data_IF_673731002940
#
_entry.id   IF_673731002940
#
_cell.length_a   1.000
_cell.length_b   1.000
_cell.length_c   1.000
_cell.angle_alpha   90.00
_cell.angle_beta   90.00
_cell.angle_gamma   90.00
#
_symmetry.space_group_name_H-M   'P 1'
#
loop_
_entity.id
_entity.type
_entity.pdbx_description
1 polymer ?
#
# COMPACT_ATOMS: atom_id res chain seq x y z
N UNK A 1 2.16 15.33 5.61
CA UNK A 1 3.46 14.75 4.46
C UNK A 1 2.53 14.04 3.49
N UNK A 2 3.17 14.16 1.97
CA UNK A 2 2.85 13.98 1.19
C UNK A 2 3.17 11.87 1.37
N UNK A 3 1.85 11.01 0.24
CA UNK A 3 2.11 9.72 0.79
C UNK A 3 2.75 9.40 -1.06
N UNK A 4 3.96 8.81 -0.98
CA UNK A 4 4.42 8.30 -1.93
C UNK A 4 3.96 7.34 -3.14
N UNK A 5 3.64 6.93 -3.86
CA UNK A 5 2.83 5.98 -4.88
C UNK A 5 3.83 5.44 -6.17
N UNK A 6 3.58 4.14 -6.33
CA UNK A 6 4.10 3.74 -6.97
C UNK A 6 3.11 2.94 -8.45
N UNK A 7 2.57 3.29 -9.39
CA UNK A 7 2.21 1.89 -10.08
C UNK A 7 3.16 1.12 -10.87
N UNK A 8 2.68 0.01 -10.68
CA UNK A 8 3.34 -0.79 -11.95
C UNK A 8 2.48 -1.65 -12.81
N UNK A 9 2.60 -1.30 -13.86
CA UNK A 9 1.70 -3.03 -14.93
C UNK A 9 2.55 -3.79 -15.82
N UNK A 10 2.27 -4.83 -15.77
CA UNK A 10 3.20 -5.51 -15.99
C UNK A 10 2.55 -6.99 -16.81
N UNK A 11 3.23 -7.15 -18.42
CA UNK A 11 2.47 -8.77 -18.73
C UNK A 11 3.34 -9.72 -18.53
N UNK A 12 2.87 -10.84 -18.81
CA UNK A 12 3.45 -12.27 -18.31
C UNK A 12 4.03 -12.77 -19.79
N UNK A 13 5.07 -13.25 -19.64
CA UNK A 13 4.99 -14.38 -20.65
C UNK A 13 4.93 -14.91 -20.82
N UNK A 14 4.35 -16.01 -20.20
CA UNK A 14 3.13 -17.12 -20.16
C UNK A 14 1.93 -16.99 -19.22
N UNK A 15 0.80 -17.70 -19.27
CA UNK A 15 0.08 -18.26 -17.61
C UNK A 15 0.97 -19.20 -16.78
N UNK A 16 1.64 -19.76 -17.23
CA UNK A 16 2.34 -20.48 -15.87
C UNK A 16 3.18 -19.42 -15.29
N UNK A 17 4.37 -18.68 -16.41
CA UNK A 17 5.06 -17.74 -15.60
C UNK A 17 3.89 -16.62 -14.35
N UNK A 18 2.58 -16.23 -14.71
CA UNK A 18 1.95 -15.72 -13.92
C UNK A 18 1.63 -16.60 -12.64
N UNK A 19 1.47 -18.24 -13.06
CA UNK A 19 0.82 -18.67 -11.65
C UNK A 19 2.13 -18.32 -10.94
N UNK A 20 3.33 -19.17 -11.14
CA UNK A 20 4.61 -18.47 -10.53
C UNK A 20 4.69 -17.50 -9.71
N UNK A 21 4.40 -16.46 -10.26
CA UNK A 21 4.71 -15.40 -10.15
C UNK A 21 3.70 -14.68 -8.50
N UNK A 22 2.27 -15.91 -8.77
CA UNK A 22 1.52 -15.59 -7.68
C UNK A 22 2.14 -16.16 -5.81
N UNK A 23 3.14 -17.34 -6.50
CA UNK A 23 3.62 -17.91 -5.43
C UNK A 23 4.93 -16.84 -4.69
N UNK A 24 5.29 -16.28 -5.22
CA UNK A 24 6.18 -15.42 -5.32
C UNK A 24 6.31 -13.98 -4.58
N UNK A 25 4.68 -13.42 -4.87
CA UNK A 25 3.84 -12.23 -5.15
C UNK A 25 3.64 -12.79 -3.25
N UNK A 26 2.65 -13.61 -3.32
CA UNK A 26 2.14 -14.07 -1.79
C UNK A 26 3.20 -14.10 -0.73
N UNK A 27 4.66 -14.34 -1.01
CA UNK A 27 5.08 -14.15 0.01
C UNK A 27 5.81 -12.61 -0.32
N UNK A 28 6.18 -11.70 -0.79
CA UNK A 28 6.83 -10.59 -1.24
C UNK A 28 5.56 -9.73 -0.20
N UNK A 29 4.07 -9.89 -0.58
CA UNK A 29 3.21 -9.36 0.65
C UNK A 29 4.05 -9.83 1.88
N UNK A 30 4.29 -10.70 2.32
CA UNK A 30 4.89 -10.71 4.31
C UNK A 30 6.07 -10.39 4.51
N UNK A 31 7.01 -10.19 3.44
CA UNK A 31 7.98 -8.96 3.16
C UNK A 31 7.84 -7.70 3.53
N UNK A 32 6.73 -6.93 2.85
CA UNK A 32 6.04 -5.38 2.80
C UNK A 32 5.91 -5.28 4.17
N UNK A 33 4.99 -6.37 4.47
CA UNK A 33 4.34 -5.82 5.84
C UNK A 33 5.28 -5.56 7.28
N UNK A 34 6.61 -6.31 7.21
CA UNK A 34 7.66 -5.83 7.59
C UNK A 34 8.18 -4.47 7.70
N UNK A 35 8.55 -4.51 6.71
CA UNK A 35 8.97 -2.64 6.15
C UNK A 35 8.63 -1.36 6.81
N UNK A 36 9.54 -0.82 7.26
CA UNK A 36 8.44 0.91 7.90
C UNK A 36 8.76 1.35 6.57
N UNK A 37 7.32 2.50 6.63
CA UNK A 37 6.98 3.10 5.94
C UNK A 37 5.92 2.48 4.81
N UNK A 38 6.06 1.22 4.87
CA UNK A 38 4.96 0.23 3.47
C UNK A 38 3.69 0.65 4.10
N UNK A 39 2.67 1.15 3.10
CA UNK A 39 1.53 1.30 3.72
C UNK A 39 0.77 0.34 2.87
N UNK A 40 0.35 0.07 1.55
CA UNK A 40 -0.54 -0.17 0.77
C UNK A 40 0.08 -1.19 -0.54
N UNK A 41 -0.69 -2.09 -0.33
CA UNK A 41 0.25 -3.05 -2.38
C UNK A 41 -1.57 -3.42 -2.66
N UNK A 42 -1.69 -3.30 -3.82
CA UNK A 42 -2.91 -3.46 -4.62
C UNK A 42 -2.00 -4.48 -5.80
N UNK A 43 -3.11 -5.84 -6.12
CA UNK A 43 -2.29 -6.35 -7.27
C UNK A 43 -3.94 -6.64 -7.97
N UNK A 44 -4.52 -6.60 -9.52
CA UNK A 44 -5.00 -6.78 -10.33
C UNK A 44 -5.28 -7.17 -11.81
N UNK A 45 -5.67 -8.02 -12.31
CA UNK A 45 -5.74 -7.93 -13.53
C UNK A 45 -7.00 -6.98 -14.42
N UNK A 46 -6.43 -6.84 -15.67
CA UNK A 46 -6.89 -5.61 -16.11
C UNK A 46 -8.26 -6.05 -16.95
N UNK A 47 -9.49 -5.39 -16.80
CA UNK A 47 -10.94 -5.37 -16.84
C UNK A 47 -11.04 -6.34 -18.29
N UNK A 48 -10.43 -5.73 -19.28
CA UNK A 48 -10.87 -5.80 -20.86
C UNK A 48 -9.34 -6.51 -21.50
N UNK A 49 -8.44 -6.81 -20.72
CA UNK A 49 -6.97 -7.30 -21.29
C UNK A 49 -6.65 -8.06 -20.34
N UNK A 50 -6.62 -9.39 -20.34
CA UNK A 50 -6.48 -10.43 -19.84
C UNK A 50 -5.23 -10.58 -19.45
N UNK A 51 -4.04 -10.38 -19.92
CA UNK A 51 -2.78 -10.56 -20.26
C UNK A 51 -2.05 -9.28 -19.55
N UNK A 52 -2.91 -8.14 -19.18
CA UNK A 52 -2.45 -7.31 -18.22
C UNK A 52 -2.41 -7.69 -16.74
N UNK A 53 -1.45 -6.86 -16.00
CA UNK A 53 -1.82 -7.06 -14.58
C UNK A 53 -1.30 -5.69 -13.62
N UNK A 54 -2.04 -4.92 -13.16
CA UNK A 54 -1.54 -3.84 -12.64
C UNK A 54 -1.46 -4.06 -11.45
N UNK A 55 -0.57 -3.22 -10.74
CA UNK A 55 0.14 -2.97 -9.24
C UNK A 55 0.44 -1.82 -9.09
N UNK A 56 0.03 -1.41 -7.45
CA UNK A 56 0.10 -0.23 -7.05
C UNK A 56 0.20 -0.19 -5.27
N UNK A 57 1.35 0.55 -4.98
CA UNK A 57 1.70 0.38 -3.35
C UNK A 57 2.10 1.75 -3.23
N UNK A 58 2.28 2.24 -1.73
CA UNK A 58 2.18 3.32 -1.31
C UNK A 58 2.89 3.20 0.12
N UNK A 59 3.43 4.47 0.27
CA UNK A 59 4.49 4.74 0.82
C UNK A 59 4.67 5.74 1.66
N UNK A 60 5.03 5.57 2.56
CA UNK A 60 5.02 7.15 3.73
C UNK A 60 6.13 7.87 3.03
N UNK A 61 6.94 7.61 2.17
CA UNK A 61 8.30 8.83 1.23
C UNK A 61 8.39 7.71 0.15
N UNK A 62 8.68 8.88 -0.56
CA UNK A 62 9.68 8.44 -1.78
C UNK A 62 11.32 7.25 -0.96
N UNK A 63 11.94 7.85 0.03
CA UNK A 63 12.96 7.00 0.72
C UNK A 63 12.93 5.65 0.77
N UNK A 64 11.25 5.45 1.40
CA UNK A 64 11.03 4.02 2.15
C UNK A 64 10.77 3.16 0.91
N UNK A 65 10.04 3.67 0.11
CA UNK A 65 10.37 3.18 -1.47
C UNK A 65 11.53 2.52 -2.25
N UNK A 66 12.63 3.43 -2.33
CA UNK A 66 13.86 3.60 -2.63
C UNK A 66 14.47 2.12 -1.70
N UNK A 67 14.49 2.37 -0.45
CA UNK A 67 14.73 1.10 0.72
C UNK A 67 14.39 -0.35 0.26
N UNK A 68 13.09 0.08 0.12
CA UNK A 68 12.53 -1.52 -0.91
C UNK A 68 12.92 -1.96 -2.03
N UNK A 69 13.00 -1.04 -3.27
CA UNK A 69 13.84 -1.23 -4.19
C UNK A 69 15.59 -1.84 -4.41
N UNK A 70 16.32 -1.47 -2.92
CA UNK A 70 17.35 -1.74 -2.67
C UNK A 70 17.62 -3.09 -1.87
N UNK A 71 16.45 -3.64 -1.33
CA UNK A 71 16.48 -5.06 0.04
C UNK A 71 16.60 -5.80 -1.18
N UNK A 72 17.16 -6.86 -0.43
CA UNK A 72 18.05 -7.81 -0.73
C UNK A 72 17.19 -8.94 -1.53
N UNK A 73 16.14 -9.11 -0.82
CA UNK A 73 14.99 -9.90 -1.02
C UNK A 73 13.97 -9.45 -2.45
N UNK A 74 13.81 -8.05 -2.65
CA UNK A 74 13.45 -7.35 -3.77
C UNK A 74 13.69 -7.65 -4.78
N UNK A 75 15.62 -7.56 -4.93
CA UNK A 75 16.44 -7.85 -5.56
C UNK A 75 16.24 -9.45 -6.12
N UNK A 76 16.41 -10.23 -5.66
CA UNK A 76 16.15 -11.85 -5.97
C UNK A 76 14.93 -11.99 -6.87
N UNK A 77 13.58 -11.30 -6.33
CA UNK A 77 12.31 -11.61 -6.80
C UNK A 77 12.59 -10.62 -7.42
N UNK A 78 13.11 -9.48 -8.36
CA UNK A 78 12.97 -8.94 -9.58
C UNK A 78 13.97 -9.60 -10.61
N UNK A 79 15.11 -10.49 -10.01
CA UNK A 79 15.94 -11.07 -10.86
C UNK A 79 15.19 -12.08 -11.52
N UNK A 80 14.12 -12.91 -10.54
CA UNK A 80 13.97 -13.95 -10.90
C UNK A 80 12.82 -13.84 -11.93
N UNK A 81 11.80 -12.40 -11.89
CA UNK A 81 10.76 -11.85 -12.99
C UNK A 81 11.56 -11.56 -13.82
N UNK A 82 12.55 -10.39 -13.75
CA UNK A 82 13.01 -9.97 -15.37
C UNK A 82 13.96 -11.78 -16.18
N UNK A 83 14.16 -12.72 -15.46
CA UNK A 83 14.93 -13.47 -15.86
C UNK A 83 13.82 -14.34 -16.69
N UNK A 84 12.92 -13.74 -17.60
CA UNK A 84 12.00 -13.90 -18.69
C UNK A 84 10.23 -14.32 -18.40
N UNK A 85 10.17 -14.30 -16.94
CA UNK A 85 8.68 -14.07 -16.81
C UNK A 85 7.95 -13.29 -16.90
N UNK A 86 8.55 -12.15 -17.06
CA UNK A 86 8.08 -10.85 -17.62
C UNK A 86 8.40 -10.43 -18.55
N UNK A 87 7.41 -9.85 -19.70
CA UNK A 87 7.56 -9.26 -20.88
C UNK A 87 7.90 -8.12 -21.17
N UNK A 88 7.14 -7.31 -20.38
CA UNK A 88 6.51 -5.52 -20.35
C UNK A 88 6.79 -5.50 -18.88
N UNK A 89 7.31 -4.36 -18.31
CA UNK A 89 7.04 -3.36 -17.39
C UNK A 89 6.97 -1.92 -17.30
N UNK A 90 5.97 -1.54 -16.44
CA UNK A 90 5.73 -0.38 -16.73
C UNK A 90 5.22 0.37 -15.79
N UNK A 91 6.41 1.05 -15.13
CA UNK A 91 6.64 1.74 -13.32
C UNK A 91 5.92 3.64 -13.66
N UNK A 92 5.20 4.16 -13.15
CA UNK A 92 4.71 5.26 -12.84
C UNK A 92 4.91 5.61 -11.73
N UNK A 93 5.50 6.57 -11.27
CA UNK A 93 5.38 7.27 -9.57
C UNK A 93 5.01 8.48 -9.76
N UNK A 94 4.37 8.55 -8.45
CA UNK A 94 3.69 10.20 -7.59
C UNK A 94 3.47 10.07 -6.26
N UNK A 95 3.63 11.86 -6.03
CA UNK A 95 2.98 12.30 -4.52
C UNK A 95 1.32 12.21 -4.25
N UNK A 96 0.88 11.60 -3.69
CA UNK A 96 -0.69 11.56 -3.24
C UNK A 96 -0.68 13.10 -2.06
N UNK A 97 -0.87 13.92 -2.99
CA UNK A 97 -1.28 15.01 -1.75
C UNK A 97 -3.09 15.49 -1.58
N UNK A 98 -2.96 16.57 -0.44
CA UNK A 98 -4.57 16.84 -0.58
C UNK A 98 -5.27 15.90 -0.26
N UNK A 99 -5.80 14.55 0.08
CA UNK A 99 -6.96 13.43 -0.26
C UNK A 99 -7.56 13.80 0.68
N UNK A 100 -8.47 13.71 0.80
CA UNK A 100 -9.77 14.32 1.47
C UNK A 100 -11.26 12.87 1.66
N UNK A 101 -11.55 12.83 2.97
CA UNK A 101 -12.67 11.60 3.44
C UNK A 101 -14.29 12.45 3.35
N UNK A 102 -14.46 12.18 2.64
CA UNK A 102 -16.29 12.90 2.57
C UNK A 102 -17.05 11.75 2.62
N UNK A 103 -17.72 11.68 4.07
CA UNK A 103 -18.83 10.55 4.13
C UNK A 103 -20.22 11.37 4.42
N UNK A 104 -21.15 10.54 4.53
CA UNK A 104 -22.45 10.89 4.61
C UNK A 104 -23.21 9.16 5.32
N UNK A 105 -23.72 9.68 6.77
CA UNK A 105 -23.82 8.58 7.20
C UNK A 105 -25.31 8.34 6.90
N UNK A 106 -25.76 6.58 6.48
CA UNK A 106 -27.29 6.93 5.61
C UNK A 106 -28.09 6.77 6.89
N UNK A 107 -28.07 6.51 8.03
CA UNK A 107 -28.95 6.68 9.00
C UNK A 107 -29.27 7.74 9.54
N UNK A 108 -28.54 8.71 9.89
CA UNK A 108 -29.06 10.11 10.63
C UNK A 108 -28.40 11.02 9.47
N UNK A 109 -27.96 11.02 8.26
CA UNK A 109 -27.42 12.01 7.55
C UNK A 109 -26.47 12.89 7.87
N UNK A 110 -25.76 12.59 8.99
CA UNK A 110 -24.60 13.23 9.40
C UNK A 110 -23.35 13.26 8.18
N UNK A 111 -23.17 14.41 8.02
CA UNK A 111 -22.20 14.42 6.57
C UNK A 111 -20.87 15.00 7.81
N UNK A 112 -19.43 14.30 7.01
CA UNK A 112 -18.21 14.83 7.66
C UNK A 112 -17.40 14.97 6.17
N UNK A 113 -16.59 16.06 6.24
CA UNK A 113 -15.96 16.27 5.14
C UNK A 113 -14.32 16.15 6.08
N UNK A 114 -13.31 15.99 6.15
CA UNK A 114 -12.11 15.68 6.52
C UNK A 114 -10.90 15.53 5.90
N UNK A 115 -9.66 15.89 6.37
CA UNK A 115 -8.52 15.03 5.80
C UNK A 115 -8.38 13.87 5.95
N UNK A 116 -8.13 13.05 4.54
CA UNK A 116 -8.43 11.63 4.50
C UNK A 116 -6.46 11.32 5.28
N UNK A 117 -6.26 10.83 6.54
CA UNK A 117 -4.76 10.59 6.79
C UNK A 117 -4.46 8.99 6.34
N UNK A 118 -3.86 9.12 4.96
CA UNK A 118 -3.63 7.63 3.92
C UNK A 118 -2.64 6.97 4.98
N UNK A 119 -1.86 7.38 5.89
CA UNK A 119 -0.96 7.10 6.92
C UNK A 119 -1.92 5.90 7.95
N UNK A 120 -3.10 6.15 8.46
CA UNK A 120 -3.91 5.47 9.20
C UNK A 120 -5.04 5.25 8.75
N UNK A 121 -4.93 4.94 6.79
CA UNK A 121 -5.90 4.08 6.51
C UNK A 121 -7.28 3.88 6.86
N UNK A 122 -6.65 2.35 7.56
CA UNK A 122 -7.71 1.31 7.86
C UNK A 122 -8.05 1.71 9.44
N UNK A 123 -7.09 2.73 10.45
CA UNK A 123 -7.84 3.16 11.30
C UNK A 123 -9.14 4.50 11.01
N UNK A 124 -8.65 5.05 10.22
CA UNK A 124 -9.75 5.75 9.76
C UNK A 124 -11.14 5.66 8.69
N UNK A 125 -11.16 4.14 7.78
CA UNK A 125 -11.74 3.57 7.73
C UNK A 125 -12.73 2.66 8.84
N UNK A 126 -12.12 2.16 9.91
CA UNK A 126 -13.10 2.07 10.94
C UNK A 126 -13.77 2.80 11.27
N UNK A 127 -13.69 3.86 11.89
CA UNK A 127 -14.55 4.97 12.19
C UNK A 127 -16.07 4.76 12.18
N UNK A 128 -16.36 5.11 13.30
CA UNK A 128 -17.93 5.19 13.15
C UNK A 128 -18.65 6.21 13.01
N UNK A 129 -20.31 6.30 12.32
CA UNK A 129 -20.76 7.94 12.60
C UNK A 129 -20.64 7.92 14.22
N UNK A 130 -20.16 9.67 14.23
CA UNK A 130 -19.74 9.65 15.77
C UNK A 130 -21.29 10.50 16.27
N UNK A 131 -22.34 10.57 15.48
CA UNK A 131 -23.52 10.56 15.84
C UNK A 131 -24.66 9.63 16.28
N UNK A 132 -25.06 8.90 15.57
CA UNK A 132 -25.68 7.37 15.82
C UNK A 132 -24.91 5.89 15.88
N UNK A 133 -23.48 5.95 15.91
CA UNK A 133 -22.87 4.37 15.91
C UNK A 133 -22.52 3.88 14.58
N UNK A 134 -23.53 4.27 13.76
CA UNK A 134 -23.25 3.25 12.40
C UNK A 134 -21.94 3.12 12.24
N UNK A 135 -21.71 1.73 11.97
CA UNK A 135 -20.69 0.87 11.25
C UNK A 135 -20.07 1.08 9.68
N UNK A 136 -19.61 2.08 9.22
CA UNK A 136 -19.27 2.19 7.99
C UNK A 136 -18.83 0.64 7.08
N UNK A 137 -19.50 0.49 6.01
CA UNK A 137 -18.37 -0.44 5.32
C UNK A 137 -17.48 -0.95 5.08
N UNK A 138 -16.59 -1.69 5.69
CA UNK A 138 -14.73 -1.89 5.21
C UNK A 138 -14.26 -3.11 3.96
N UNK A 139 -14.11 -2.77 3.12
CA UNK A 139 -13.48 -4.04 2.03
C UNK A 139 -12.81 -4.60 3.29
N UNK A 140 -12.96 -6.13 2.91
CA UNK A 140 -12.20 -7.01 3.23
C UNK A 140 -11.31 -7.44 2.39
N UNK A 141 -10.23 -8.20 2.30
CA UNK A 141 -9.59 -9.15 1.69
C UNK A 141 -10.51 -9.95 0.61
N UNK A 142 -10.54 -9.75 -0.64
CA UNK A 142 -11.24 -10.86 -1.72
C UNK A 142 -10.80 -11.90 -2.53
N UNK A 143 -11.00 -13.15 -3.10
CA UNK A 143 -10.07 -13.60 -3.61
C UNK A 143 -9.66 -12.84 -5.09
N UNK A 144 -10.33 -11.88 -5.75
CA UNK A 144 -9.32 -11.57 -7.31
C UNK A 144 -8.91 -9.91 -7.10
N UNK A 145 -8.89 -9.77 -5.36
CA UNK A 145 -7.74 -8.84 -5.50
C UNK A 145 -7.18 -8.79 -4.07
N UNK A 146 -5.39 -9.02 -4.30
CA UNK A 146 -4.59 -9.43 -3.32
C UNK A 146 -4.08 -8.34 -2.73
N UNK A 147 -5.06 -7.24 -2.12
CA UNK A 147 -4.89 -5.96 -1.40
C UNK A 147 -4.37 -5.95 0.05
N UNK A 148 -2.90 -5.34 0.27
CA UNK A 148 -2.89 -5.57 1.43
C UNK A 148 -2.86 -3.93 2.15
N UNK A 149 -3.26 -4.23 3.17
CA UNK A 149 -3.46 -2.62 4.01
C UNK A 149 -2.83 -2.42 5.51
N UNK A 150 -2.02 -1.36 5.73
CA UNK A 150 -0.79 -1.36 7.18
C UNK A 150 -1.32 -0.02 7.38
N UNK A 151 -1.69 0.42 8.50
CA UNK A 151 -1.41 1.65 8.91
C UNK A 151 0.16 1.99 9.16
N UNK A 152 0.79 3.05 9.16
CA UNK A 152 2.14 3.29 9.51
C UNK A 152 2.08 3.26 10.97
N UNK A 153 3.36 2.60 11.92
CA UNK A 153 3.54 2.84 12.83
C UNK A 153 4.24 4.16 13.08
N UNK A 154 3.92 4.77 14.12
CA UNK A 154 4.22 6.42 14.54
C UNK A 154 5.48 6.14 14.63
N UNK A 155 5.94 7.10 13.93
CA UNK A 155 7.69 7.29 15.16
C UNK A 155 7.58 7.36 16.02
N UNK A 156 8.29 6.60 17.05
CA UNK A 156 8.85 6.65 18.58
C UNK A 156 9.24 8.29 18.61
N UNK A 157 8.82 9.61 18.83
CA UNK A 157 9.91 10.61 19.26
C UNK A 157 10.93 10.22 20.29
N UNK A 158 12.05 9.80 19.70
CA UNK A 158 13.13 9.97 20.33
C UNK A 158 13.26 10.95 21.27
N UNK A 159 12.24 11.06 22.74
CA UNK A 159 12.88 12.07 24.05
C UNK A 159 13.77 11.88 24.08
N UNK A 160 14.71 13.33 23.94
CA UNK A 160 16.50 13.26 24.50
C UNK A 160 16.21 13.17 25.19
N UNK A 161 17.68 12.34 25.53
CA UNK A 161 18.67 12.33 26.33
C UNK A 161 19.13 13.16 27.23
N UNK A 162 18.66 13.56 28.20
CA UNK A 162 18.82 14.95 28.65
C UNK A 162 20.40 15.39 28.96
N UNK A 163 20.23 16.91 28.93
CA UNK A 163 21.66 17.34 29.73
C UNK A 163 21.43 17.33 31.21
N UNK A 164 22.57 16.81 31.14
CA UNK A 164 23.57 16.88 32.99
C UNK A 164 24.84 16.65 32.46
N UNK A 165 25.30 17.92 32.16
CA UNK A 165 26.86 17.88 32.43
C UNK A 165 27.50 19.46 32.38
N UNK A 166 26.79 19.72 34.33
CA UNK A 166 27.22 21.07 34.95
C UNK A 166 27.05 20.12 36.12
N UNK A 167 27.86 20.42 36.61
CA UNK A 167 28.29 20.37 38.57
C UNK A 167 29.66 19.37 38.58
#
# INVERSE_FOLDING_TARGET
MPVYLSMQRVRFSSPDAYEKFKVLFADTRRHLMQLPGFLHLTWWEHPEDKNWYNECSFWTSRGALYDWHKDTYHKFCKSWATNGAIMEDIITNFELVGTRLIRVCPVCNEGSDKKYDLTQEQAVLNEQCPKCGFHFPVLTETPSSFAVFKDAVAPMEKKGADETASG
#
